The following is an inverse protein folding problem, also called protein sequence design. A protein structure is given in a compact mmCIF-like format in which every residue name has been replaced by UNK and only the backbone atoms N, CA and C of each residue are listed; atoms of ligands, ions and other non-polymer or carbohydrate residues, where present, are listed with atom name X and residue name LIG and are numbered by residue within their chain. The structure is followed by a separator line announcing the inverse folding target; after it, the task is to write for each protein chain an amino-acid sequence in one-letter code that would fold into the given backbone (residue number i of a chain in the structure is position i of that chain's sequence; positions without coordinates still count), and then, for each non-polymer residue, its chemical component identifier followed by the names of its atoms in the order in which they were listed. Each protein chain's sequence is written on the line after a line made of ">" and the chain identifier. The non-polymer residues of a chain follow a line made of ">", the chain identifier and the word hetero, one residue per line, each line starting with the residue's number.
data_IF_403787229001
#
_entry.id   IF_403787229001
#
_cell.length_a   1.000
_cell.length_b   1.000
_cell.length_c   1.000
_cell.angle_alpha   90.00
_cell.angle_beta   90.00
_cell.angle_gamma   90.00
#
_symmetry.space_group_name_H-M   'P 1'
#
loop_
_entity.id
_entity.type
_entity.pdbx_description
1 polymer ?
#
# COMPACT_ATOMS: atom_id res chain seq x y z
N UNK A 1 0.81 16.46 -22.28
CA UNK A 1 1.96 17.38 -21.57
C UNK A 1 1.11 17.36 -20.59
N UNK A 2 -0.22 17.33 -20.08
CA UNK A 2 -0.71 17.53 -18.25
C UNK A 2 -0.19 16.40 -17.23
N UNK A 3 -0.21 14.68 -17.97
CA UNK A 3 -0.22 14.22 -17.46
C UNK A 3 1.18 13.82 -17.22
N UNK A 4 2.62 13.83 -18.03
CA UNK A 4 3.55 13.67 -17.76
C UNK A 4 4.68 13.93 -16.75
N UNK A 5 4.25 14.98 -16.33
CA UNK A 5 5.20 15.89 -14.81
C UNK A 5 4.63 14.68 -13.27
N UNK A 6 3.22 14.23 -13.11
CA UNK A 6 2.70 13.38 -12.61
C UNK A 6 3.80 12.23 -12.87
N UNK A 7 3.11 11.40 -13.98
CA UNK A 7 3.90 10.20 -14.03
C UNK A 7 4.76 10.17 -14.36
N UNK A 8 5.96 11.46 -14.52
CA UNK A 8 7.40 11.23 -14.07
C UNK A 8 7.80 10.95 -12.52
N UNK A 9 6.87 11.46 -11.70
CA UNK A 9 7.13 11.39 -10.26
C UNK A 9 6.59 9.97 -9.74
N UNK A 10 5.82 9.41 -10.57
CA UNK A 10 4.97 8.05 -10.43
C UNK A 10 5.90 6.68 -11.07
N UNK A 11 7.06 6.90 -11.91
CA UNK A 11 7.72 6.22 -12.86
C UNK A 11 9.04 6.09 -12.92
N UNK A 12 9.74 6.96 -11.87
CA UNK A 12 11.06 6.85 -12.13
C UNK A 12 11.36 5.48 -11.46
N UNK A 13 12.22 5.37 -12.41
CA UNK A 13 12.94 3.64 -11.70
C UNK A 13 13.84 3.53 -11.24
N UNK A 14 13.69 3.16 -10.05
CA UNK A 14 14.78 2.37 -9.06
C UNK A 14 16.27 1.64 -9.90
N UNK A 15 16.95 3.06 -10.28
CA UNK A 15 17.83 2.71 -11.30
C UNK A 15 19.32 3.97 -11.17
N UNK A 16 20.42 3.40 -10.64
CA UNK A 16 21.89 3.98 -10.27
C UNK A 16 21.43 5.08 -8.90
N UNK A 17 21.34 4.61 -7.83
CA UNK A 17 22.42 4.76 -7.15
C UNK A 17 23.87 4.27 -6.45
N UNK A 18 24.53 4.67 -7.49
CA UNK A 18 26.01 4.96 -7.50
C UNK A 18 26.35 6.57 -6.80
N UNK A 19 27.04 6.49 -5.60
CA UNK A 19 28.05 7.24 -5.09
C UNK A 19 28.15 8.66 -4.91
N UNK A 20 27.07 9.08 -4.90
CA UNK A 20 26.93 10.75 -4.23
C UNK A 20 26.33 10.61 -3.15
N UNK A 21 27.04 11.05 -1.84
CA UNK A 21 26.49 11.52 -0.59
C UNK A 21 25.77 12.86 -0.66
N UNK A 22 24.65 12.40 -1.05
CA UNK A 22 23.53 13.98 -0.52
C UNK A 22 23.78 14.28 0.98
N UNK A 23 24.33 15.77 0.97
CA UNK A 23 25.06 16.18 2.05
C UNK A 23 23.71 16.86 2.91
N UNK A 24 23.23 16.68 3.50
CA UNK A 24 21.60 16.78 4.88
C UNK A 24 22.22 18.50 4.98
N UNK A 25 21.45 19.60 4.89
CA UNK A 25 21.90 20.76 5.29
C UNK A 25 20.40 20.41 5.90
N UNK A 26 20.47 20.95 7.70
CA UNK A 26 19.84 21.27 8.50
C UNK A 26 19.14 22.75 8.54
N UNK A 27 17.93 22.49 8.47
CA UNK A 27 16.65 23.72 8.62
C UNK A 27 16.14 23.36 9.94
N UNK A 28 16.65 23.70 10.91
CA UNK A 28 16.34 24.01 12.19
C UNK A 28 15.07 24.83 12.51
N UNK A 29 14.50 25.12 13.97
CA UNK A 29 13.04 25.86 13.99
C UNK A 29 11.41 25.99 12.74
N UNK A 30 11.22 24.69 12.89
CA UNK A 30 9.79 23.89 12.99
C UNK A 30 9.41 22.96 13.24
N UNK A 31 8.56 23.18 14.43
CA UNK A 31 7.84 21.68 15.45
C UNK A 31 7.32 21.38 15.00
N UNK A 32 6.65 19.99 14.94
CA UNK A 32 5.96 19.03 14.24
C UNK A 32 6.25 18.30 12.66
N UNK A 33 7.59 17.60 12.61
CA UNK A 33 7.75 16.14 11.95
C UNK A 33 6.36 16.12 10.86
N UNK A 34 7.11 16.31 9.32
CA UNK A 34 6.36 15.47 8.25
C UNK A 34 8.01 15.44 7.75
N UNK A 35 8.24 13.76 7.91
CA UNK A 35 9.55 13.49 7.27
C UNK A 35 8.45 12.53 6.13
N UNK A 36 9.19 13.15 4.91
CA UNK A 36 9.04 13.17 3.51
C UNK A 36 9.21 11.49 3.03
N UNK A 37 8.90 10.58 3.57
CA UNK A 37 9.30 8.89 3.27
C UNK A 37 7.94 8.29 2.18
N UNK A 38 7.53 9.31 1.35
CA UNK A 38 6.42 8.98 0.29
C UNK A 38 7.43 9.09 -1.30
N UNK A 39 8.32 8.36 -1.58
CA UNK A 39 8.30 8.42 -2.74
C UNK A 39 7.65 7.10 -3.22
N UNK A 40 7.10 7.33 -4.21
CA UNK A 40 6.46 7.00 -5.35
C UNK A 40 5.84 5.64 -5.90
N UNK A 41 4.85 5.31 -5.41
CA UNK A 41 4.27 3.86 -5.51
C UNK A 41 3.65 3.54 -4.05
N UNK A 42 2.19 3.35 -4.49
CA UNK A 42 1.60 3.89 -3.40
C UNK A 42 2.08 2.68 -2.33
N UNK A 43 2.46 2.90 -1.16
CA UNK A 43 2.86 2.05 0.25
C UNK A 43 2.54 2.81 1.45
N UNK A 44 1.49 2.21 2.00
CA UNK A 44 0.86 2.47 3.82
C UNK A 44 1.62 1.55 4.33
N UNK A 45 2.88 1.87 4.90
CA UNK A 45 3.42 1.37 5.81
C UNK A 45 2.39 1.69 7.27
N UNK A 46 1.88 0.97 7.93
CA UNK A 46 0.82 0.77 9.09
C UNK A 46 2.32 0.75 10.01
N UNK A 47 2.83 1.61 10.92
CA UNK A 47 3.40 1.88 12.21
C UNK A 47 3.69 2.90 13.00
N UNK A 48 2.99 3.10 13.68
CA UNK A 48 3.01 4.54 14.44
C UNK A 48 4.37 4.29 15.53
N UNK A 49 4.57 5.37 15.62
CA UNK A 49 6.43 5.97 16.24
C UNK A 49 7.68 5.08 15.87
N UNK A 50 7.95 6.32 14.66
CA UNK A 50 9.65 6.82 14.91
C UNK A 50 9.76 7.99 13.98
N UNK A 51 9.48 8.98 13.82
CA UNK A 51 9.26 10.50 13.13
C UNK A 51 10.46 11.21 13.04
N UNK A 52 11.79 10.35 12.53
CA UNK A 52 13.03 10.92 12.31
C UNK A 52 13.90 10.62 11.04
N UNK A 53 13.80 10.44 10.23
CA UNK A 53 14.19 10.15 9.18
C UNK A 53 15.50 8.84 9.28
N UNK A 54 14.90 7.79 10.16
CA UNK A 54 15.80 6.48 9.95
C UNK A 54 14.81 5.67 9.18
N UNK A 55 15.87 4.88 8.63
CA UNK A 55 14.81 3.73 7.92
C UNK A 55 13.92 2.38 8.30
N UNK A 56 13.18 2.02 7.78
CA UNK A 56 12.62 1.66 9.40
C UNK A 56 13.16 0.18 9.22
N UNK A 57 12.92 0.13 10.78
CA UNK A 57 13.74 -1.19 11.09
C UNK A 57 13.03 -2.80 10.85
N UNK A 58 13.99 -2.81 10.45
CA UNK A 58 13.71 -4.53 9.95
C UNK A 58 13.25 -6.02 10.51
N UNK A 59 13.86 -5.40 11.57
CA UNK A 59 13.49 -6.45 12.82
C UNK A 59 11.88 -6.35 13.06
N UNK A 60 11.22 -5.39 12.55
CA UNK A 60 9.97 -5.33 13.28
C UNK A 60 8.91 -5.17 11.75
N UNK A 61 7.85 -6.54 12.57
CA UNK A 61 6.95 -6.62 11.14
C UNK A 61 6.16 -5.38 11.12
N UNK A 62 5.93 -5.50 9.62
CA UNK A 62 5.34 -3.94 9.24
C UNK A 62 3.92 -4.50 7.96
N UNK A 63 2.76 -4.22 8.16
CA UNK A 63 2.19 -4.06 7.16
C UNK A 63 1.78 -3.09 5.71
N UNK A 64 2.20 -3.46 5.20
CA UNK A 64 2.35 -2.53 3.86
C UNK A 64 0.98 -2.83 3.17
N UNK A 65 -0.03 -2.09 2.74
CA UNK A 65 -0.49 -1.92 1.80
C UNK A 65 -0.35 -1.26 0.58
N UNK A 66 -0.21 -2.05 -0.28
CA UNK A 66 -0.21 -1.45 -2.13
C UNK A 66 -1.05 -1.64 -2.77
N UNK A 67 -1.26 -0.66 -4.13
CA UNK A 67 -2.02 -1.14 -5.22
C UNK A 67 -1.76 -2.32 -6.15
N UNK A 68 -0.41 -2.76 -6.51
CA UNK A 68 0.00 -3.26 -7.07
C UNK A 68 1.92 -3.28 -7.33
N UNK A 69 2.03 -3.71 -8.37
CA UNK A 69 4.02 -3.05 -9.01
C UNK A 69 4.01 -4.22 -8.51
N UNK A 70 4.95 -4.76 -9.21
CA UNK A 70 6.04 -6.29 -9.18
C UNK A 70 7.53 -5.42 -8.52
N UNK A 71 7.86 -4.63 -9.22
CA UNK A 71 9.22 -4.12 -8.74
C UNK A 71 9.11 -3.56 -7.27
N UNK A 72 8.06 -2.62 -6.80
CA UNK A 72 7.56 -1.95 -5.75
C UNK A 72 7.41 -3.52 -4.77
N UNK A 73 6.87 -4.23 -5.08
CA UNK A 73 6.87 -5.73 -4.25
C UNK A 73 7.98 -6.51 -3.89
N UNK A 74 8.75 -6.45 -5.26
CA UNK A 74 9.81 -7.09 -4.99
C UNK A 74 10.76 -6.94 -3.86
N UNK A 75 11.43 -5.25 -4.15
CA UNK A 75 11.86 -4.35 -2.86
C UNK A 75 11.35 -4.36 -1.84
N UNK A 76 10.19 -4.07 -1.40
CA UNK A 76 9.32 -4.56 -0.64
C UNK A 76 10.18 -6.12 0.52
N UNK A 77 10.03 -7.30 -0.34
CA UNK A 77 10.26 -8.62 0.11
C UNK A 77 12.07 -8.55 0.34
N UNK A 78 12.89 -7.90 -0.67
CA UNK A 78 14.19 -7.97 -0.33
C UNK A 78 14.70 -7.11 0.57
N UNK A 79 14.50 -6.08 0.82
CA UNK A 79 14.40 -5.27 2.36
C UNK A 79 14.16 -5.72 2.99
N UNK A 80 12.85 -5.88 3.43
CA UNK A 80 11.92 -6.50 4.85
C UNK A 80 11.82 -8.00 4.65
N UNK A 81 12.05 -8.70 3.85
CA UNK A 81 12.22 -10.21 4.33
C UNK A 81 10.80 -11.04 4.52
N UNK A 82 11.38 -11.45 5.81
CA UNK A 82 9.79 -12.27 6.51
C UNK A 82 8.97 -11.27 7.04
N UNK A 83 9.19 -10.45 8.00
CA UNK A 83 8.56 -8.78 8.60
C UNK A 83 8.17 -8.03 7.38
N UNK A 84 7.75 -8.23 6.22
CA UNK A 84 7.21 -7.64 5.30
C UNK A 84 5.83 -8.65 5.10
N UNK A 85 4.45 -8.01 5.45
CA UNK A 85 3.18 -8.54 5.23
C UNK A 85 2.70 -7.70 4.31
N UNK A 86 2.31 -7.99 2.86
CA UNK A 86 2.24 -7.18 2.16
C UNK A 86 0.39 -7.29 1.71
N UNK A 87 0.02 -6.13 1.99
CA UNK A 87 -1.25 -6.66 1.49
C UNK A 87 -2.09 -5.70 0.33
N UNK A 88 -2.18 -5.96 -0.75
CA UNK A 88 -2.97 -5.75 -2.24
C UNK A 88 -4.19 -5.19 -1.79
N UNK A 89 -4.08 -4.20 -2.79
CA UNK A 89 -5.75 -3.12 -2.75
C UNK A 89 -6.46 -3.85 -3.71
N UNK A 90 -7.68 -4.27 -2.99
CA UNK A 90 -8.58 -5.24 -3.65
C UNK A 90 -9.53 -4.27 -4.85
N UNK A 91 -9.53 -3.39 -4.76
CA UNK A 91 -10.33 -2.33 -5.71
C UNK A 91 -9.34 -2.25 -7.05
N UNK A 92 -8.34 -1.94 -6.45
CA UNK A 92 -7.32 -2.15 -7.74
C UNK A 92 -7.02 -3.77 -8.64
N UNK A 93 -7.45 -4.71 -7.60
CA UNK A 93 -7.42 -6.29 -8.31
C UNK A 93 -8.40 -6.26 -8.88
N UNK A 94 -9.81 -5.76 -8.62
CA UNK A 94 -10.87 -6.12 -9.02
C UNK A 94 -10.81 -5.29 -10.77
N UNK A 95 -10.35 -4.58 -10.59
CA UNK A 95 -10.27 -3.65 -12.18
C UNK A 95 -9.33 -4.38 -13.04
N UNK A 96 -8.10 -4.64 -12.21
CA UNK A 96 -6.99 -5.36 -13.05
C UNK A 96 -7.57 -6.64 -13.28
N UNK A 97 -8.78 -7.19 -12.65
CA UNK A 97 -9.49 -8.58 -13.79
C UNK A 97 -10.47 -8.37 -14.64
N UNK A 98 -12.07 -7.16 -14.29
CA UNK A 98 -12.36 -6.67 -14.96
C UNK A 98 -11.72 -6.21 -16.30
N UNK A 99 -11.06 -5.69 -16.51
CA UNK A 99 -10.21 -5.18 -17.63
C UNK A 99 -10.21 -6.39 -18.85
N UNK A 100 -9.84 -7.65 -18.21
CA UNK A 100 -9.88 -8.77 -19.33
C UNK A 100 -11.02 -9.60 -19.62
N UNK A 101 -11.75 -8.64 -19.10
CA UNK A 101 -13.41 -9.23 -19.16
C UNK A 101 -14.15 -8.79 -20.06
N UNK A 102 -15.35 -8.84 -21.18
CA UNK A 102 -16.30 -8.10 -21.84
C UNK A 102 -17.36 -7.47 -20.71
N UNK A 103 -17.73 -6.42 -21.06
CA UNK A 103 -18.72 -5.78 -19.82
C UNK A 103 -19.73 -6.62 -19.12
N UNK A 104 -20.10 -7.50 -20.34
CA UNK A 104 -21.54 -7.95 -19.46
C UNK A 104 -20.67 -9.30 -18.60
N UNK A 105 -19.77 -9.24 -17.97
CA UNK A 105 -19.26 -9.99 -16.77
C UNK A 105 -18.83 -9.64 -15.90
N UNK A 106 -18.93 -7.89 -16.21
CA UNK A 106 -18.13 -7.07 -14.74
C UNK A 106 -18.94 -7.05 -13.66
N UNK A 107 -20.54 -7.22 -14.15
CA UNK A 107 -21.09 -6.97 -12.81
C UNK A 107 -21.04 -8.15 -12.10
N UNK A 108 -20.92 -9.50 -12.31
CA UNK A 108 -21.03 -10.87 -11.80
C UNK A 108 -20.09 -11.10 -11.34
N UNK A 109 -18.76 -11.20 -11.61
CA UNK A 109 -17.35 -11.27 -11.48
C UNK A 109 -16.73 -9.99 -10.59
N UNK A 110 -17.44 -9.16 -10.70
CA UNK A 110 -16.94 -7.85 -9.46
C UNK A 110 -17.95 -8.33 -8.50
N UNK A 111 -18.97 -8.71 -8.29
CA UNK A 111 -19.78 -9.32 -6.95
C UNK A 111 -19.10 -10.41 -6.60
N UNK A 112 -18.78 -11.20 -7.15
CA UNK A 112 -18.15 -12.53 -6.57
C UNK A 112 -16.84 -12.51 -5.85
N UNK A 113 -16.31 -11.39 -6.70
CA UNK A 113 -14.43 -11.10 -5.71
C UNK A 113 -14.88 -9.99 -4.42
N UNK A 114 -16.17 -9.24 -4.23
CA UNK A 114 -16.69 -8.35 -3.72
C UNK A 114 -17.11 -9.87 -2.37
N UNK A 115 -18.12 -10.19 -2.84
CA UNK A 115 -18.14 -11.40 -2.05
C UNK A 115 -17.41 -11.68 -0.68
N UNK A 116 -16.68 -12.90 -1.82
CA UNK A 116 -15.43 -13.62 -1.18
C UNK A 116 -14.68 -12.82 0.00
N UNK A 117 -14.54 -11.33 -0.62
CA UNK A 117 -13.86 -10.46 0.33
C UNK A 117 -14.67 -9.95 1.54
N UNK A 118 -15.51 -10.38 1.49
CA UNK A 118 -16.80 -9.64 2.62
C UNK A 118 -16.71 -10.95 3.90
N UNK A 119 -16.34 -12.24 3.04
CA UNK A 119 -15.77 -13.25 4.11
C UNK A 119 -15.08 -12.75 5.35
N UNK A 120 -15.27 -13.42 6.87
CA UNK A 120 -14.48 -13.26 7.78
C UNK A 120 -13.46 -14.29 7.65
N UNK A 121 -13.68 -15.44 6.92
CA UNK A 121 -12.77 -16.56 6.58
C UNK A 121 -11.75 -16.17 5.53
N UNK A 122 -10.20 -16.03 5.63
CA UNK A 122 -9.65 -15.75 4.72
C UNK A 122 -9.41 -16.82 4.12
N UNK A 123 -9.49 -18.35 4.55
CA UNK A 123 -9.73 -19.77 3.83
C UNK A 123 -10.09 -19.72 3.23
N UNK A 124 -11.71 -19.74 3.49
CA UNK A 124 -12.76 -19.86 2.57
C UNK A 124 -13.45 -18.30 1.58
N UNK A 125 -12.54 -17.56 1.52
CA UNK A 125 -12.64 -16.24 0.84
C UNK A 125 -11.44 -16.81 -0.48
N UNK A 126 -10.22 -17.07 0.11
CA UNK A 126 -9.15 -17.86 -0.99
C UNK A 126 -9.93 -19.38 -1.77
N UNK A 127 -10.75 -20.07 -1.50
CA UNK A 127 -11.53 -20.76 -1.96
C UNK A 127 -12.35 -20.76 -2.85
N UNK A 128 -13.20 -19.57 -2.95
CA UNK A 128 -14.00 -18.75 -3.62
C UNK A 128 -13.51 -17.98 -4.35
N UNK A 129 -12.33 -17.06 -4.22
CA UNK A 129 -11.39 -16.17 -5.36
C UNK A 129 -10.87 -17.56 -6.46
N UNK A 130 -10.85 -18.50 -6.04
CA UNK A 130 -9.63 -19.93 -6.78
C UNK A 130 -10.58 -20.38 -7.30
N UNK A 131 -11.66 -20.94 -7.06
CA UNK A 131 -13.11 -21.42 -7.99
C UNK A 131 -13.24 -20.07 -9.33
N UNK A 132 -13.63 -18.95 -8.90
CA UNK A 132 -13.92 -18.24 -9.54
C UNK A 132 -12.57 -18.06 -10.81
N UNK A 133 -11.49 -17.96 -10.13
CA UNK A 133 -10.70 -17.89 -11.10
C UNK A 133 -10.56 -19.79 -11.62
N UNK A 134 -10.78 -20.78 -11.66
CA UNK A 134 -10.85 -21.89 -12.13
C UNK A 134 -11.99 -21.93 -13.28
N UNK A 135 -13.37 -21.23 -12.95
CA UNK A 135 -14.06 -20.95 -13.73
C UNK A 135 -14.19 -19.88 -14.75
N UNK A 136 -12.88 -19.17 -14.75
CA UNK A 136 -12.82 -17.93 -15.74
C UNK A 136 -11.57 -18.66 -16.75
N UNK A 137 -11.23 -19.60 -16.58
CA UNK A 137 -10.05 -20.15 -17.19
C UNK A 137 -9.97 -20.62 -18.26
N UNK A 138 -10.90 -20.96 -18.84
CA UNK A 138 -11.14 -21.52 -20.02
C UNK A 138 -11.60 -20.63 -21.17
N UNK A 139 -12.36 -19.46 -20.92
CA UNK A 139 -12.87 -18.69 -21.84
C UNK A 139 -12.39 -17.04 -21.66
N UNK A 140 -11.76 -16.89 -20.34
CA UNK A 140 -11.19 -15.82 -20.34
C UNK A 140 -9.79 -16.09 -19.61
N UNK A 141 -8.58 -16.82 -19.93
CA UNK A 141 -7.47 -17.17 -19.58
C UNK A 141 -6.79 -15.72 -18.73
N UNK A 142 -6.77 -14.44 -19.22
CA UNK A 142 -6.32 -13.44 -18.49
C UNK A 142 -6.63 -13.10 -17.64
N UNK A 143 -8.56 -13.20 -17.15
CA UNK A 143 -8.77 -13.17 -15.89
C UNK A 143 -8.49 -13.42 -14.98
N UNK A 144 -8.12 -15.40 -15.39
CA UNK A 144 -8.55 -15.84 -14.40
C UNK A 144 -6.78 -16.01 -13.69
N UNK A 145 -5.69 -15.39 -14.89
CA UNK A 145 -4.36 -15.32 -14.60
C UNK A 145 -4.13 -13.95 -13.66
N UNK A 146 -4.57 -12.65 -14.33
CA UNK A 146 -4.91 -11.68 -13.22
C UNK A 146 -5.51 -11.68 -11.52
N UNK A 147 -6.59 -13.17 -11.61
CA UNK A 147 -6.73 -13.24 -10.44
C UNK A 147 -6.10 -13.59 -9.11
N UNK A 148 -5.55 -14.58 -10.19
CA UNK A 148 -4.66 -15.76 -9.31
C UNK A 148 -3.54 -14.75 -9.03
N UNK A 149 -2.58 -13.94 -9.65
CA UNK A 149 -1.61 -13.42 -9.50
C UNK A 149 -1.39 -12.42 -8.10
N UNK A 150 -1.18 -12.77 -7.05
CA UNK A 150 -1.25 -12.03 -5.95
C UNK A 150 -2.21 -12.11 -5.12
N UNK A 151 -3.66 -13.18 -5.04
CA UNK A 151 -4.28 -13.14 -4.57
C UNK A 151 -4.46 -13.54 -2.88
N UNK A 152 -2.93 -14.04 -2.48
CA UNK A 152 -2.78 -13.95 -0.99
C UNK A 152 -2.44 -12.79 -0.73
N UNK A 153 -2.00 -11.66 -1.42
CA UNK A 153 -2.15 -10.87 -0.89
C UNK A 153 -2.98 -9.91 -0.65
N UNK A 154 -4.56 -10.04 -0.86
CA UNK A 154 -5.56 -9.32 -1.14
C UNK A 154 -6.25 -10.23 0.43
N UNK A 155 -5.64 -10.88 0.75
CA UNK A 155 -6.11 -11.95 1.92
C UNK A 155 -5.75 -11.13 3.06
N UNK A 156 -4.24 -11.11 2.99
CA UNK A 156 -3.15 -10.74 4.47
C UNK A 156 -4.07 -9.75 5.68
N UNK A 157 -4.43 -9.24 5.48
CA UNK A 157 -5.45 -8.16 6.52
C UNK A 157 -6.48 -9.21 7.44
N UNK A 158 -7.22 -10.43 6.14
CA UNK A 158 -8.17 -11.03 7.17
C UNK A 158 -7.30 -12.16 7.82
N UNK A 159 -6.20 -12.51 7.11
CA UNK A 159 -5.41 -13.78 7.86
C UNK A 159 -4.98 -13.25 9.04
N UNK A 160 -4.50 -11.46 9.32
CA UNK A 160 -4.53 -11.15 10.49
C UNK A 160 -5.73 -11.17 11.75
N UNK A 161 -6.72 -11.41 11.33
CA UNK A 161 -8.10 -11.30 12.08
C UNK A 161 -8.53 -9.70 12.09
N UNK A 162 -8.21 -9.33 11.08
CA UNK A 162 -8.69 -8.16 10.78
C UNK A 162 -9.92 -7.75 10.48
N UNK A 163 -11.23 -7.58 11.23
CA UNK A 163 -12.37 -7.09 10.48
C UNK A 163 -13.22 -5.81 10.35
N UNK A 164 -14.31 -6.10 9.98
CA UNK A 164 -15.00 -4.59 10.22
C UNK A 164 -14.63 -3.57 10.08
N UNK A 165 -14.44 -1.89 11.03
CA UNK A 165 -14.03 -0.73 9.69
C UNK A 165 -13.01 -0.48 9.79
N UNK A 166 -11.56 -1.08 10.58
CA UNK A 166 -10.27 -1.11 10.27
C UNK A 166 -9.90 -2.22 8.84
N UNK A 167 -10.24 -3.23 8.82
CA UNK A 167 -10.65 -4.05 7.52
C UNK A 167 -11.29 -3.01 6.60
N UNK A 168 -12.08 -2.36 6.50
CA UNK A 168 -12.38 -1.92 4.87
C UNK A 168 -11.84 -0.83 4.61
N UNK A 169 -10.75 -0.05 5.62
CA UNK A 169 -10.17 0.72 5.62
C UNK A 169 -8.57 0.51 4.28
N UNK A 170 -7.97 -0.96 5.47
CA UNK A 170 -6.51 -1.08 4.95
C UNK A 170 -6.79 -2.35 3.82
N UNK A 171 -7.83 -2.87 3.27
CA UNK A 171 -8.05 -3.55 2.07
C UNK A 171 -8.05 -2.53 0.54
N UNK A 172 -7.82 -1.37 1.36
CA UNK A 172 -7.67 -0.57 -0.31
C UNK A 172 -6.89 0.63 -0.11
N UNK A 173 -6.56 1.64 -1.13
CA UNK A 173 -5.14 2.71 -1.13
C UNK A 173 -5.71 3.84 -1.40
N UNK A 174 -7.11 4.25 -0.51
CA UNK A 174 -8.15 5.00 -0.14
C UNK A 174 -7.87 6.12 0.67
N UNK A 175 -7.29 5.55 1.39
CA UNK A 175 -6.74 6.80 2.52
C UNK A 175 -5.35 7.94 1.43
N UNK A 176 -4.84 7.23 1.27
CA UNK A 176 -3.04 7.52 0.25
C UNK A 176 -3.90 8.20 -1.08
N UNK A 177 -4.47 7.51 -1.87
CA UNK A 177 -5.81 8.27 -2.93
C UNK A 177 -5.98 9.78 -2.73
N UNK A 178 -6.60 9.85 -1.75
CA UNK A 178 -7.27 11.09 -0.99
C UNK A 178 -6.34 12.04 -1.04
N UNK A 179 -4.81 11.64 0.17
CA UNK A 179 -3.94 12.90 0.11
C UNK A 179 -3.55 13.23 -1.26
N UNK A 180 -3.45 12.13 -2.01
CA UNK A 180 -3.00 12.55 -3.57
C UNK A 180 -4.25 13.40 -4.95
N UNK A 181 -5.46 13.34 -4.16
CA UNK A 181 -6.21 14.10 -4.41
C UNK A 181 -5.96 15.64 -4.07
N UNK A 182 -5.96 15.26 -2.64
CA UNK A 182 -5.27 17.10 -2.03
C UNK A 182 -4.61 17.88 -2.84
N UNK A 183 -3.32 16.63 -2.96
CA UNK A 183 -1.97 17.50 -3.31
C UNK A 183 -2.13 17.92 -4.88
N UNK A 184 -2.80 16.98 -5.64
CA UNK A 184 -3.24 17.51 -7.49
C UNK A 184 -4.26 18.85 -7.25
N UNK A 185 -4.90 18.36 -6.32
CA UNK A 185 -6.02 19.87 -6.40
C UNK A 185 -5.49 21.34 -6.03
N UNK A 186 -4.37 21.21 -4.75
CA UNK A 186 -3.77 21.83 -4.23
C UNK A 186 -2.75 22.75 -5.36
N UNK A 187 -2.25 21.70 -6.44
CA UNK A 187 -0.99 22.17 -6.89
C UNK A 187 -1.79 22.62 -8.23
N UNK A 188 -3.05 22.48 -8.70
CA UNK A 188 -3.58 22.51 -9.81
C UNK A 188 -3.66 23.82 -10.75
N UNK A 189 -3.39 24.96 -9.65
CA UNK A 189 -2.73 26.22 -10.66
C UNK A 189 -1.44 26.47 -10.49
N UNK A 190 -0.77 25.54 -10.44
CA UNK A 190 0.79 25.81 -10.77
C UNK A 190 1.35 25.61 -11.99
N UNK A 191 0.90 26.35 -13.28
CA UNK A 191 1.28 26.38 -15.03
C UNK A 191 2.80 26.47 -15.17
N UNK A 192 3.76 26.62 -14.31
CA UNK A 192 4.90 26.95 -14.90
C UNK A 192 5.88 26.11 -13.61
N UNK A 193 6.31 24.63 -14.34
CA UNK A 193 7.23 23.61 -13.45
C UNK A 193 8.41 24.03 -13.90
N UNK A 194 9.62 24.26 -12.97
CA UNK A 194 10.88 24.74 -13.18
C UNK A 194 11.71 23.69 -13.28
N UNK A 195 11.93 22.81 -11.97
CA UNK A 195 12.44 21.61 -12.07
C UNK A 195 11.86 20.78 -10.87
N UNK A 196 13.05 19.78 -10.38
CA UNK A 196 12.22 18.81 -9.34
C UNK A 196 12.28 19.61 -7.88
N UNK A 197 13.39 20.72 -7.63
CA UNK A 197 13.26 20.94 -6.47
C UNK A 197 12.14 22.09 -6.25
N UNK A 198 11.39 22.62 -7.11
CA UNK A 198 9.77 23.08 -7.29
C UNK A 198 8.84 22.05 -7.38
N UNK A 199 8.68 21.04 -7.35
CA UNK A 199 7.83 19.87 -6.94
C UNK A 199 7.96 19.70 -5.58
N UNK A 200 9.05 19.48 -5.01
CA UNK A 200 9.40 19.05 -3.91
C UNK A 200 8.68 20.19 -3.08
N UNK A 201 9.17 21.43 -3.05
CA UNK A 201 8.24 22.07 -2.63
C UNK A 201 6.88 22.49 -2.40
N UNK A 202 6.17 22.56 -3.92
CA UNK A 202 4.34 22.67 -3.81
C UNK A 202 4.47 21.20 -3.13
N UNK A 203 4.79 20.11 -3.40
CA UNK A 203 3.83 18.42 -2.43
C UNK A 203 4.40 19.17 -1.17
N UNK A 204 5.43 19.62 -0.34
CA UNK A 204 5.74 19.63 0.75
C UNK A 204 4.88 20.75 1.34
N UNK A 205 4.13 21.98 0.34
CA UNK A 205 3.41 22.88 0.86
C UNK A 205 1.64 22.21 1.04
N UNK A 206 1.77 21.36 -0.08
CA UNK A 206 0.44 20.81 -0.06
C UNK A 206 0.35 19.79 1.26
N UNK A 207 1.42 19.45 1.56
CA UNK A 207 1.36 18.28 3.09
C UNK A 207 0.76 19.27 4.08
N UNK A 208 1.65 19.87 4.15
CA UNK A 208 1.88 20.98 5.17
C UNK A 208 0.03 22.04 5.48
N UNK A 209 -0.14 22.32 3.95
CA UNK A 209 -2.08 22.75 4.16
C UNK A 209 -3.30 21.75 4.65
N UNK A 210 -2.64 20.09 4.19
CA UNK A 210 -3.42 19.13 4.04
C UNK A 210 -3.64 18.27 5.39
N UNK A 211 -2.55 18.48 6.28
CA UNK A 211 -1.85 17.77 7.60
C UNK A 211 -3.32 18.37 8.48
N UNK A 212 -4.23 19.59 8.60
CA UNK A 212 -4.62 20.00 9.52
C UNK A 212 -6.25 19.92 9.59
N UNK A 213 -6.59 19.24 8.15
CA UNK A 213 -7.37 18.46 7.56
C UNK A 213 -7.65 16.53 7.76
N UNK A 214 -6.24 16.44 8.58
CA UNK A 214 -6.29 14.32 8.88
C UNK A 214 -7.71 14.54 9.81
N UNK A 215 -8.09 13.32 9.37
CA UNK A 215 -8.84 12.61 10.04
C UNK A 215 -8.05 11.08 10.64
N UNK A 216 -8.54 10.77 12.07
CA UNK A 216 -8.44 9.33 12.22
C UNK A 216 -9.19 8.15 11.36
N UNK A 217 -7.82 7.29 11.33
CA UNK A 217 -8.39 5.94 10.19
C UNK A 217 -9.70 5.32 10.92
N UNK A 218 -10.53 4.99 10.12
CA UNK A 218 -11.92 4.33 10.83
C UNK A 218 -11.12 3.07 10.95
N UNK A 219 -11.67 3.15 12.24
CA UNK A 219 -11.28 1.82 13.01
C UNK A 219 -10.35 1.85 13.68
N UNK A 220 -9.33 2.97 13.45
CA UNK A 220 -8.22 2.86 14.25
C UNK A 220 -8.00 2.36 15.62
N UNK A 221 -9.45 2.19 16.33
CA UNK A 221 -9.49 1.65 17.97
C UNK A 221 -8.85 0.44 17.75
N UNK A 222 -9.19 -0.50 16.46
CA UNK A 222 -8.46 -1.43 16.61
C UNK A 222 -7.14 -1.92 15.88
N UNK A 223 -6.51 -0.71 15.91
CA UNK A 223 -4.87 -0.88 15.79
C UNK A 223 -4.26 -1.64 16.53
N UNK A 224 -4.61 -1.45 17.75
CA UNK A 224 -3.75 -2.36 18.78
C UNK A 224 -4.40 -3.88 18.38
N UNK A 225 -5.31 -4.36 17.94
CA UNK A 225 -5.03 -5.77 17.39
C UNK A 225 -4.50 -5.90 16.16
N UNK A 226 -4.24 -5.23 15.08
CA UNK A 226 -3.34 -5.25 14.27
C UNK A 226 -1.81 -5.89 14.85
N UNK A 227 -1.49 -4.44 15.72
CA UNK A 227 -0.25 -4.55 16.10
C UNK A 227 0.21 -6.11 17.00
N UNK A 228 -0.83 -6.37 17.48
CA UNK A 228 -0.83 -7.86 18.68
C UNK A 228 -0.50 -8.78 17.39
N UNK A 229 -1.52 -8.78 16.25
CA UNK A 229 -1.35 -9.84 15.07
C UNK A 229 -0.07 -9.78 14.46
N UNK A 230 0.79 -8.28 14.19
CA UNK A 230 1.80 -8.63 13.49
C UNK A 230 2.76 -9.11 14.47
N UNK A 231 2.99 -8.80 15.58
CA UNK A 231 3.74 -9.19 16.58
C UNK A 231 3.92 -10.36 17.16
N UNK A 232 3.18 -11.30 17.53
CA UNK A 232 2.49 -12.89 17.58
C UNK A 232 3.08 -13.13 16.45
N UNK A 233 3.35 -13.14 14.74
CA UNK A 233 3.95 -13.43 13.67
C UNK A 233 5.53 -13.37 13.11
N UNK A 234 6.01 -12.03 14.30
CA UNK A 234 7.55 -12.42 14.15
C UNK A 234 8.31 -13.27 15.13
N UNK A 235 6.99 -13.69 16.64
CA UNK A 235 7.40 -14.65 17.38
C UNK A 235 7.27 -15.85 16.86
N UNK A 236 6.04 -16.13 16.14
CA UNK A 236 6.30 -17.78 15.76
C UNK A 236 7.15 -18.20 14.69
N UNK A 237 8.01 -17.34 14.07
CA UNK A 237 8.82 -17.03 13.50
C UNK A 237 10.46 -17.47 13.14
N UNK A 238 10.46 -16.93 14.78
CA UNK A 238 11.80 -17.08 15.63
C UNK A 238 11.84 -17.93 16.88
N UNK A 239 11.53 -19.42 16.42
CA UNK A 239 11.30 -20.56 17.43
C UNK A 239 12.84 -20.73 18.13
N UNK A 240 13.94 -19.71 17.91
CA UNK A 240 15.04 -19.88 18.74
C UNK A 240 16.25 -19.24 19.80
N UNK A 241 14.95 -17.83 20.27
CA UNK A 241 16.04 -16.98 21.25
C UNK A 241 15.64 -17.23 22.79
N UNK A 242 14.40 -18.07 23.04
CA UNK A 242 14.42 -18.62 24.65
C UNK A 242 14.74 -20.06 24.95
N UNK A 243 16.02 -20.61 24.47
CA UNK A 243 16.45 -21.83 25.33
C UNK A 243 18.32 -21.25 25.37
N UNK A 244 18.53 -20.04 25.97
CA UNK A 244 19.63 -19.53 26.28
C UNK A 244 19.71 -18.56 27.39
N UNK A 245 19.45 -18.71 29.13
CA UNK A 245 19.61 -18.36 29.84
C UNK A 245 19.28 -18.66 31.11
#
# INVERSE_FOLDING_TARGET
>A
MRDQALDLLLAAPVEHADGHRIALHRIDDLPVGLGLDVLVGHVVAVHEQELGAQEPDADRARLWVIDGGKALRRAIGETFGATALVQRCQEHKRRNVLDHLPEELHASVGRAMRDAWDSTDAELAKKQLQRLATSLQSRHPGAAASLREGLDETLTVQALGISGALYRTLRTTNPIENLNGSIAHYTRNVKRWRDGQMTLRWVASALSDAKGRFRKLRGHRDMKQLMAALDRRINAKQPGALKAA
#
